data_IF_111904170458
#
_entry.id   IF_111904170458
#
_cell.length_a   1.000
_cell.length_b   1.000
_cell.length_c   1.000
_cell.angle_alpha   90.00
_cell.angle_beta   90.00
_cell.angle_gamma   90.00
#
_symmetry.space_group_name_H-M   'P 1'
#
loop_
_entity.id
_entity.type
_entity.pdbx_description
1 polymer ?
#
# COMPACT_ATOMS: atom_id res chain seq x y z
N UNK A 1 21.55 23.17 16.76
CA UNK A 1 21.07 23.47 15.39
C UNK A 1 19.71 23.90 15.18
N UNK A 2 19.52 25.03 14.35
CA UNK A 2 18.11 25.68 14.07
C UNK A 2 17.76 25.02 13.11
N UNK A 3 16.94 23.57 12.69
CA UNK A 3 16.53 23.12 11.93
C UNK A 3 15.68 24.31 11.11
N UNK A 4 15.84 24.13 9.64
CA UNK A 4 15.11 25.38 8.64
C UNK A 4 13.25 24.69 9.54
N UNK A 5 12.86 25.60 9.55
CA UNK A 5 11.46 25.67 10.07
C UNK A 5 10.35 24.88 9.42
N UNK A 6 10.09 23.96 9.70
CA UNK A 6 8.87 23.24 9.05
C UNK A 6 7.72 23.35 9.36
N UNK A 7 6.81 23.66 7.92
CA UNK A 7 5.40 23.23 8.31
C UNK A 7 4.33 22.11 8.35
N UNK A 8 3.43 21.90 9.51
CA UNK A 8 3.02 21.38 9.42
C UNK A 8 1.12 21.73 9.17
N UNK A 9 0.60 21.02 8.03
CA UNK A 9 -1.22 21.46 7.86
C UNK A 9 -1.30 20.31 9.29
N UNK A 10 -2.51 21.16 9.61
CA UNK A 10 -3.47 20.68 10.54
C UNK A 10 -4.98 20.71 9.64
N UNK A 11 -5.36 19.23 9.75
CA UNK A 11 -6.82 19.54 9.21
C UNK A 11 -7.56 18.63 10.07
N UNK A 12 -8.94 19.79 10.60
CA UNK A 12 -10.40 18.45 11.21
C UNK A 12 -11.16 19.77 11.02
N UNK A 13 -12.13 19.23 11.85
CA UNK A 13 -13.95 19.80 12.03
C UNK A 13 -13.36 21.09 13.11
N UNK A 14 -13.30 22.45 12.64
CA UNK A 14 -12.78 23.09 13.63
C UNK A 14 -14.10 23.96 14.42
N UNK A 15 -15.31 23.43 13.86
CA UNK A 15 -16.16 23.48 14.41
C UNK A 15 -17.13 22.97 15.54
N UNK A 16 -16.33 21.75 16.07
CA UNK A 16 -16.64 20.71 16.71
C UNK A 16 -15.58 20.20 17.40
N UNK A 17 -14.04 20.82 16.93
CA UNK A 17 -12.55 20.17 17.44
C UNK A 17 -11.86 21.19 17.83
N UNK A 18 -12.42 22.36 17.72
CA UNK A 18 -11.14 23.50 17.50
C UNK A 18 -10.27 23.49 19.12
N UNK A 19 -11.05 23.00 20.12
CA UNK A 19 -9.76 23.22 21.71
C UNK A 19 -8.79 21.89 21.24
N UNK A 20 -9.05 21.01 21.12
CA UNK A 20 -8.23 19.57 20.58
C UNK A 20 -7.41 19.98 19.19
N UNK A 21 -7.45 20.89 18.13
CA UNK A 21 -7.10 20.92 16.81
C UNK A 21 -5.77 22.46 17.69
N UNK A 22 -6.16 23.32 17.78
CA UNK A 22 -5.97 24.37 18.76
C UNK A 22 -4.51 23.61 19.84
N UNK A 23 -4.94 23.29 20.57
CA UNK A 23 -3.49 22.14 21.38
C UNK A 23 -2.84 21.45 20.66
N UNK A 24 -3.01 20.85 19.40
CA UNK A 24 -2.21 20.25 18.46
C UNK A 24 -1.17 21.37 18.13
N UNK A 25 -1.69 22.58 17.56
CA UNK A 25 -0.84 23.48 16.99
C UNK A 25 -0.06 24.23 18.16
N UNK A 26 -0.50 24.63 19.22
CA UNK A 26 -0.09 25.05 20.34
C UNK A 26 1.68 24.12 20.49
N UNK A 27 1.46 22.79 20.28
CA UNK A 27 2.23 22.51 20.85
C UNK A 27 3.34 22.23 19.80
N UNK A 28 3.43 22.02 18.32
CA UNK A 28 4.22 22.12 17.27
C UNK A 28 4.91 23.62 17.08
N UNK A 29 4.04 24.67 17.49
CA UNK A 29 4.90 26.22 17.44
C UNK A 29 5.58 26.19 18.79
N UNK A 30 5.05 25.58 20.27
CA UNK A 30 6.04 25.61 21.03
C UNK A 30 7.44 24.98 20.79
N UNK A 31 7.47 24.19 20.17
CA UNK A 31 8.51 23.45 19.39
C UNK A 31 9.02 24.36 18.46
N UNK A 32 9.10 25.10 18.29
CA UNK A 32 9.21 25.51 16.70
C UNK A 32 8.85 25.34 15.28
N UNK A 33 8.31 24.66 15.35
CA UNK A 33 6.90 24.26 13.97
C UNK A 33 6.53 25.56 13.10
N UNK A 34 5.76 25.40 12.07
CA UNK A 34 4.98 26.48 11.88
C UNK A 34 3.81 25.45 11.54
N UNK A 35 2.36 26.18 11.49
CA UNK A 35 0.85 25.31 10.99
C UNK A 35 0.40 26.27 10.40
N UNK A 36 -0.54 25.14 9.49
CA UNK A 36 -1.59 26.06 8.31
C UNK A 36 -2.88 25.27 8.86
N UNK A 37 -3.88 25.82 9.58
CA UNK A 37 -5.19 25.15 10.02
C UNK A 37 -6.03 25.36 8.89
N UNK A 38 -6.53 23.72 8.48
CA UNK A 38 -7.47 23.96 7.17
C UNK A 38 -9.03 23.12 8.04
N UNK A 39 -9.97 24.12 7.90
CA UNK A 39 -11.26 23.31 8.23
C UNK A 39 -11.86 22.94 7.35
N UNK A 40 -12.63 21.52 7.77
CA UNK A 40 -13.23 20.49 6.94
C UNK A 40 -14.13 20.34 7.87
N UNK A 41 -15.22 21.20 8.83
CA UNK A 41 -16.09 21.64 9.31
C UNK A 41 -17.39 21.90 8.35
N UNK A 42 -18.20 21.57 8.21
CA UNK A 42 -19.72 21.84 7.30
C UNK A 42 -20.40 22.81 8.09
N UNK A 43 -20.76 22.59 8.99
CA UNK A 43 -22.56 23.24 9.78
C UNK A 43 -21.66 24.50 10.37
N UNK A 44 -20.77 24.20 11.33
CA UNK A 44 -20.55 25.46 12.43
C UNK A 44 -19.37 26.39 11.82
N UNK A 45 -19.77 27.55 12.80
CA UNK A 45 -18.14 28.22 12.32
C UNK A 45 -16.81 27.80 13.21
N UNK A 46 -15.85 27.77 12.59
CA UNK A 46 -14.24 27.90 13.56
C UNK A 46 -14.36 28.81 15.02
N UNK A 47 -13.90 28.51 15.99
CA UNK A 47 -14.05 29.99 17.21
C UNK A 47 -12.43 30.45 16.79
N UNK A 48 -11.53 29.27 16.92
CA UNK A 48 -10.08 29.86 15.98
C UNK A 48 -9.89 30.82 14.44
N UNK A 49 -8.97 31.34 14.32
CA UNK A 49 -8.22 31.46 12.97
C UNK A 49 -8.07 30.59 12.45
N UNK A 50 -8.27 30.18 11.12
CA UNK A 50 -8.42 29.21 10.50
C UNK A 50 -7.65 29.66 8.96
N UNK A 51 -6.40 29.19 8.29
CA UNK A 51 -5.68 29.71 7.24
C UNK A 51 -6.31 29.47 5.68
N UNK A 52 -6.90 28.11 5.78
CA UNK A 52 -7.90 27.53 4.84
C UNK A 52 -9.53 27.34 5.01
N UNK A 53 -10.34 28.13 5.14
CA UNK A 53 -11.50 27.73 5.20
C UNK A 53 -11.98 26.69 4.34
N UNK A 54 -13.29 26.44 5.18
CA UNK A 54 -14.19 24.99 4.41
C UNK A 54 -14.92 25.36 2.75
N UNK A 55 -15.06 26.82 2.67
CA UNK A 55 -15.61 27.29 1.43
C UNK A 55 -14.45 26.72 0.35
N UNK A 56 -13.55 27.47 0.76
CA UNK A 56 -12.00 26.76 -0.03
C UNK A 56 -11.95 25.92 -0.02
N UNK A 57 -11.91 24.41 1.16
CA UNK A 57 -12.08 23.63 0.76
C UNK A 57 -12.83 22.79 -0.44
N UNK A 58 -14.65 23.31 0.15
CA UNK A 58 -15.60 22.59 -0.92
C UNK A 58 -15.36 23.13 -2.45
N UNK A 59 -14.88 24.48 -2.72
CA UNK A 59 -14.53 25.00 -3.89
C UNK A 59 -13.53 23.90 -4.35
N UNK A 60 -12.34 23.46 -3.76
CA UNK A 60 -11.00 23.11 -4.46
C UNK A 60 -11.70 21.71 -4.62
N UNK A 61 -12.77 20.74 -3.95
CA UNK A 61 -13.63 20.03 -4.60
C UNK A 61 -14.40 19.64 -5.18
N UNK A 62 -14.72 20.87 -5.80
CA UNK A 62 -15.50 21.37 -7.15
C UNK A 62 -17.16 21.08 -6.68
N UNK A 63 -17.32 21.78 -5.11
CA UNK A 63 -18.46 22.31 -5.08
C UNK A 63 -18.27 23.17 -4.17
N UNK A 64 -19.50 23.73 -2.92
CA UNK A 64 -19.83 25.11 -2.50
C UNK A 64 -20.43 24.12 -0.96
N UNK A 65 -20.27 25.04 0.08
CA UNK A 65 -21.08 24.28 1.83
C UNK A 65 -21.86 24.38 1.11
N UNK A 66 -23.01 25.37 0.57
CA UNK A 66 -24.80 25.13 0.25
C UNK A 66 -25.34 23.65 -0.15
N UNK A 67 -23.78 23.22 -1.29
CA UNK A 67 -24.70 22.50 -2.18
C UNK A 67 -24.21 21.07 -1.08
N UNK A 68 -23.01 20.79 -0.60
CA UNK A 68 -22.54 20.34 0.73
C UNK A 68 -23.87 19.97 1.67
N UNK A 69 -24.24 20.94 2.06
CA UNK A 69 -25.53 21.21 2.86
C UNK A 69 -26.48 20.41 2.55
N UNK A 70 -26.96 20.69 1.01
CA UNK A 70 -28.00 20.26 0.39
C UNK A 70 -28.46 18.48 0.34
N UNK A 71 -27.12 17.85 0.40
CA UNK A 71 -26.75 16.85 0.08
C UNK A 71 -27.80 15.78 1.24
N UNK A 72 -27.91 16.24 2.79
CA UNK A 72 -29.22 15.75 3.68
C UNK A 72 -28.27 14.19 3.89
N UNK A 73 -26.78 13.92 4.02
CA UNK A 73 -26.39 12.78 3.97
C UNK A 73 -24.52 13.71 5.08
N UNK A 74 -24.65 13.00 5.67
CA UNK A 74 -23.18 13.29 6.32
C UNK A 74 -22.18 12.88 5.71
N UNK A 75 -22.05 11.46 4.98
CA UNK A 75 -21.34 10.80 4.63
C UNK A 75 -20.98 11.57 3.10
N UNK A 76 -22.03 11.95 2.47
CA UNK A 76 -21.63 12.56 1.13
C UNK A 76 -21.17 13.80 0.91
N UNK A 77 -21.36 14.41 2.13
CA UNK A 77 -20.94 15.46 2.52
C UNK A 77 -19.07 15.45 2.84
N UNK A 78 -18.87 14.47 3.73
CA UNK A 78 -17.79 14.89 3.86
C UNK A 78 -16.65 14.15 2.64
N UNK A 79 -17.14 12.95 2.10
CA UNK A 79 -16.82 12.30 0.91
C UNK A 79 -16.14 14.06 -0.34
N UNK A 80 -17.00 14.70 -0.01
CA UNK A 80 -16.75 15.93 -0.83
C UNK A 80 -15.82 16.70 -0.29
N UNK A 81 -15.86 16.80 0.87
CA UNK A 81 -14.45 17.99 2.07
C UNK A 81 -13.54 16.87 1.83
N UNK A 82 -13.45 15.98 1.73
CA UNK A 82 -11.86 15.04 1.90
C UNK A 82 -11.76 15.07 0.23
N UNK A 83 -11.93 15.16 -1.01
CA UNK A 83 -11.64 15.40 -2.15
C UNK A 83 -10.94 16.86 -1.99
N UNK A 84 -11.56 18.06 -1.78
CA UNK A 84 -11.11 19.07 -1.90
C UNK A 84 -9.69 19.18 -0.80
N UNK A 85 -9.90 18.99 0.73
CA UNK A 85 -8.45 18.47 1.29
C UNK A 85 -7.87 17.85 0.80
N UNK A 86 -7.71 16.86 0.32
CA UNK A 86 -6.82 16.09 -0.73
C UNK A 86 -5.94 16.80 -1.30
N UNK A 87 -6.79 17.53 -2.57
CA UNK A 87 -6.39 18.49 -3.49
C UNK A 87 -5.46 19.73 -2.88
N UNK A 88 -6.38 19.93 -1.70
CA UNK A 88 -5.25 21.42 -1.59
C UNK A 88 -4.15 20.89 -0.89
N UNK A 89 -4.01 19.27 -0.15
CA UNK A 89 -2.72 19.34 0.49
C UNK A 89 -1.93 18.68 -0.23
N UNK A 90 -1.97 18.02 -1.26
CA UNK A 90 -1.35 18.24 -2.87
C UNK A 90 -0.75 19.60 -3.46
N UNK A 91 -1.25 20.44 -3.44
CA UNK A 91 -1.10 21.78 -4.37
C UNK A 91 0.13 22.36 -2.77
N UNK A 92 -0.25 22.57 -1.90
CA UNK A 92 0.05 23.29 -0.79
C UNK A 92 2.06 22.07 -0.39
N UNK A 93 2.04 21.03 -0.88
CA UNK A 93 3.16 19.96 -1.04
C UNK A 93 3.78 20.29 -2.21
N UNK A 94 3.20 20.11 -3.14
CA UNK A 94 3.95 20.70 -4.34
C UNK A 94 4.58 22.39 -4.76
N UNK A 95 3.89 22.87 -4.39
CA UNK A 95 4.46 24.78 -3.92
C UNK A 95 4.97 24.24 -2.46
N UNK A 96 5.70 23.77 -2.23
CA UNK A 96 6.91 23.54 -1.11
C UNK A 96 6.46 24.11 0.23
N UNK A 97 4.83 24.13 0.42
CA UNK A 97 4.53 25.23 1.50
C UNK A 97 4.43 24.01 2.78
N UNK A 98 4.05 22.92 2.61
CA UNK A 98 4.01 21.91 3.46
C UNK A 98 5.06 20.85 3.66
N UNK A 99 5.45 20.56 4.84
CA UNK A 99 5.89 19.55 5.22
C UNK A 99 5.89 18.52 6.44
N UNK A 100 4.69 18.60 6.14
CA UNK A 100 3.82 17.18 7.38
C UNK A 100 2.54 17.89 7.42
N UNK A 101 1.82 16.29 7.38
CA UNK A 101 0.18 16.53 7.84
C UNK A 101 -0.09 15.86 8.98
N UNK A 102 -0.72 16.60 9.71
CA UNK A 102 -1.36 15.84 10.79
C UNK A 102 -2.96 16.27 10.56
N UNK A 103 -3.70 14.66 11.15
CA UNK A 103 -5.46 15.33 10.92
C UNK A 103 -5.73 14.23 11.69
N UNK A 104 -6.96 15.12 12.11
CA UNK A 104 -7.53 14.77 13.70
C UNK A 104 -9.33 14.35 13.71
N UNK A 105 -9.75 13.12 13.98
CA UNK A 105 -11.15 13.10 13.90
C UNK A 105 -11.96 11.79 14.33
N UNK A 106 -13.23 11.66 14.29
CA UNK A 106 -13.79 10.36 14.72
C UNK A 106 -13.84 9.59 13.33
N UNK A 107 -15.09 8.55 12.98
CA UNK A 107 -15.00 7.85 12.07
C UNK A 107 -15.09 8.31 10.37
N UNK A 108 -15.85 9.84 10.95
CA UNK A 108 -16.09 10.59 9.53
C UNK A 108 -14.39 11.47 9.25
N UNK A 109 -13.55 11.78 10.31
CA UNK A 109 -12.54 12.48 10.18
C UNK A 109 -11.60 11.63 9.76
N UNK A 110 -11.42 10.17 10.12
CA UNK A 110 -10.24 9.26 9.48
C UNK A 110 -11.03 8.83 7.98
N UNK A 111 -12.31 8.58 7.77
CA UNK A 111 -12.54 8.59 6.43
C UNK A 111 -11.75 9.83 5.38
N UNK A 112 -11.57 10.97 5.59
CA UNK A 112 -10.83 12.10 5.01
C UNK A 112 -9.96 11.70 5.36
N UNK A 113 -8.89 11.99 6.30
CA UNK A 113 -7.93 11.74 6.77
C UNK A 113 -6.85 10.32 5.56
N UNK A 114 -7.70 8.94 5.67
CA UNK A 114 -7.34 8.30 3.71
C UNK A 114 -7.06 9.05 3.01
N UNK A 115 -8.29 9.35 2.48
CA UNK A 115 -8.05 10.44 1.29
C UNK A 115 -7.13 10.98 0.83
N UNK A 116 -6.75 11.97 1.89
CA UNK A 116 -5.79 12.78 2.10
C UNK A 116 -4.64 12.38 2.22
N UNK A 117 -4.30 11.45 2.69
CA UNK A 117 -2.90 10.17 2.90
C UNK A 117 -2.62 9.72 1.92
N UNK A 118 -3.40 9.67 0.78
CA UNK A 118 -3.17 8.63 -0.43
C UNK A 118 -3.04 9.55 -1.39
N UNK A 119 -3.41 10.72 -1.32
CA UNK A 119 -3.08 11.98 -2.50
C UNK A 119 -2.36 12.42 -2.40
N UNK A 120 -1.15 12.32 -1.08
CA UNK A 120 0.17 12.74 -0.91
C UNK A 120 1.09 11.74 -1.06
N UNK A 121 2.36 11.94 -1.52
CA UNK A 121 3.88 10.86 -1.77
C UNK A 121 4.08 10.53 -0.77
N UNK A 122 5.03 9.22 -0.82
CA UNK A 122 5.80 8.59 -0.23
C UNK A 122 7.06 9.77 0.39
N UNK A 123 7.43 9.78 1.62
CA UNK A 123 8.75 10.15 1.75
C UNK A 123 7.94 11.77 2.99
N UNK A 124 6.65 12.06 2.75
CA UNK A 124 6.29 13.13 3.56
C UNK A 124 5.44 12.23 4.75
N UNK A 125 5.72 13.19 6.02
CA UNK A 125 5.12 12.81 7.02
C UNK A 125 3.85 12.97 7.44
N UNK A 126 2.69 11.92 7.09
CA UNK A 126 1.49 11.83 7.32
C UNK A 126 1.04 10.87 8.60
N UNK A 127 0.04 12.38 9.58
CA UNK A 127 -0.21 11.34 11.00
C UNK A 127 -1.62 11.66 11.03
N UNK A 128 -2.27 10.46 11.28
CA UNK A 128 -3.97 10.70 11.63
C UNK A 128 -3.72 10.25 12.91
N UNK A 129 -4.48 11.09 13.67
CA UNK A 129 -5.00 10.56 15.31
C UNK A 129 -6.56 10.27 15.27
N UNK A 130 -6.86 9.05 15.65
CA UNK A 130 -8.08 8.66 15.11
C UNK A 130 -8.63 7.72 16.25
N UNK A 131 -10.06 8.15 16.81
CA UNK A 131 -10.51 7.26 17.82
C UNK A 131 -10.72 5.84 17.26
N UNK A 132 -10.74 5.60 15.81
CA UNK A 132 -10.81 4.09 15.06
C UNK A 132 -9.49 3.78 14.63
N UNK A 133 -8.24 4.60 15.03
CA UNK A 133 -6.83 3.99 14.21
C UNK A 133 -6.74 2.28 14.57
N UNK A 134 -5.93 1.73 13.75
CA UNK A 134 -5.67 0.38 13.65
C UNK A 134 -7.45 -0.79 13.74
N UNK A 135 -8.39 0.15 13.39
CA UNK A 135 -9.21 -0.78 13.31
C UNK A 135 -9.80 -1.79 12.33
N UNK A 136 -10.02 -2.72 12.42
CA UNK A 136 -10.78 -3.70 11.29
C UNK A 136 -11.87 -3.12 9.98
N UNK A 137 -12.44 -2.02 10.68
CA UNK A 137 -13.26 -0.81 10.24
C UNK A 137 -12.28 -0.89 8.76
N UNK A 138 -11.42 -0.13 8.88
CA UNK A 138 -10.16 0.60 8.01
C UNK A 138 -9.93 -0.87 6.85
N UNK A 139 -10.50 -0.41 5.51
CA UNK A 139 -10.41 -1.02 4.03
C UNK A 139 -8.85 -1.45 4.30
N UNK A 140 -7.63 -2.10 4.21
CA UNK A 140 -6.37 -1.87 3.78
C UNK A 140 -6.37 -1.24 2.72
N UNK A 141 -7.06 -1.76 1.74
CA UNK A 141 -6.49 -0.28 0.83
C UNK A 141 -7.18 1.15 0.55
N UNK A 142 -7.46 1.53 1.59
CA UNK A 142 -7.72 3.16 2.08
C UNK A 142 -5.94 3.82 2.60
N UNK A 143 -5.09 2.91 2.98
CA UNK A 143 -3.96 3.54 3.96
C UNK A 143 -3.17 3.92 3.01
N UNK A 144 -2.10 4.74 2.92
CA UNK A 144 -1.27 5.28 2.48
C UNK A 144 0.28 4.12 3.13
N UNK A 145 0.91 4.02 2.13
CA UNK A 145 2.08 3.35 2.38
C UNK A 145 3.22 3.34 3.51
N UNK A 146 3.11 4.45 3.83
CA UNK A 146 3.58 5.52 4.79
C UNK A 146 3.01 5.88 5.92
N UNK A 147 2.05 5.42 6.43
CA UNK A 147 0.84 6.34 7.06
C UNK A 147 1.65 6.02 8.81
N UNK A 148 1.41 7.45 9.13
CA UNK A 148 1.56 6.80 10.76
C UNK A 148 -0.32 7.51 11.27
N UNK A 149 -0.34 6.50 12.09
CA UNK A 149 -1.50 6.70 13.12
C UNK A 149 -1.13 6.28 14.72
N UNK A 150 -2.14 7.07 15.70
CA UNK A 150 -2.36 7.11 17.05
C UNK A 150 -3.62 7.20 16.92
N UNK A 151 -3.85 6.14 18.55
CA UNK A 151 -5.34 5.68 18.72
C UNK A 151 -5.50 6.53 19.36
N UNK A 152 -6.17 7.56 19.85
CA UNK A 152 -7.04 9.07 20.02
C UNK A 152 -7.95 8.54 21.56
N UNK A 153 -7.01 7.76 22.78
CA UNK A 153 -7.65 6.77 23.40
C UNK A 153 -8.43 8.08 24.20
N UNK A 154 -9.84 7.79 24.55
CA UNK A 154 -10.90 8.92 25.29
C UNK A 154 -10.73 9.92 24.98
N UNK A 155 -10.59 10.33 23.31
CA UNK A 155 -10.70 11.54 22.44
C UNK A 155 -12.04 11.79 21.82
N UNK A 156 -12.95 11.20 22.10
CA UNK A 156 -14.55 11.48 21.77
C UNK A 156 -15.24 12.51 21.82
N UNK A 157 -14.70 13.28 23.44
CA UNK A 157 -14.96 14.53 23.20
C UNK A 157 -14.62 15.54 24.50
N UNK A 158 -14.02 17.01 24.30
CA UNK A 158 -13.42 17.59 25.36
C UNK A 158 -11.73 17.22 25.50
N UNK A 159 -10.71 18.63 25.62
CA UNK A 159 -9.63 18.05 26.26
C UNK A 159 -9.50 17.99 27.29
N UNK A 160 -9.51 16.53 27.69
CA UNK A 160 -8.76 16.16 29.26
C UNK A 160 -7.39 15.75 29.09
N UNK A 161 -6.97 15.19 30.67
CA UNK A 161 -5.32 15.25 30.27
C UNK A 161 -4.77 14.08 29.36
N UNK A 162 -5.85 12.85 29.45
CA UNK A 162 -5.54 11.95 28.46
C UNK A 162 -5.40 12.10 27.03
N UNK A 163 -6.48 13.25 26.78
CA UNK A 163 -6.11 13.44 25.19
C UNK A 163 -5.11 14.18 25.28
N UNK A 164 -4.91 15.40 26.25
CA UNK A 164 -3.59 16.03 25.49
C UNK A 164 -2.12 15.47 25.77
N UNK A 165 -1.99 14.26 26.54
CA UNK A 165 -1.02 13.26 26.57
C UNK A 165 -1.09 12.55 25.06
N UNK A 166 -1.79 11.98 24.25
CA UNK A 166 -2.34 11.14 23.29
C UNK A 166 -2.07 12.58 21.85
N UNK A 167 -2.72 13.78 21.89
CA UNK A 167 -2.46 14.44 20.75
C UNK A 167 -1.00 15.20 21.54
N UNK A 168 -0.29 15.61 22.20
CA UNK A 168 0.92 15.98 22.17
C UNK A 168 1.97 15.05 21.43
N UNK A 169 2.07 13.92 21.84
CA UNK A 169 2.55 12.82 21.05
C UNK A 169 2.47 12.81 19.37
N UNK A 170 1.28 13.39 19.14
CA UNK A 170 1.68 13.23 17.81
C UNK A 170 1.74 14.61 17.06
N UNK A 171 1.45 15.41 17.66
CA UNK A 171 2.41 16.86 17.31
C UNK A 171 4.11 16.85 17.18
N UNK A 172 4.56 15.74 18.10
CA UNK A 172 6.13 16.02 18.54
C UNK A 172 6.37 14.66 16.97
N UNK A 173 5.27 13.93 16.98
CA UNK A 173 5.90 12.73 15.66
C UNK A 173 5.59 13.05 14.51
N UNK A 174 4.95 14.13 14.32
CA UNK A 174 4.82 14.43 12.95
C UNK A 174 5.58 15.89 12.53
N UNK A 175 6.20 16.30 13.74
CA UNK A 175 7.14 17.49 13.56
C UNK A 175 8.64 17.13 13.59
N UNK A 176 9.09 15.94 14.43
CA UNK A 176 9.86 15.34 14.57
C UNK A 176 10.54 14.52 12.99
N UNK A 177 9.19 14.07 12.56
CA UNK A 177 9.39 13.31 11.04
C UNK A 177 9.39 14.19 10.11
N UNK A 178 8.77 15.90 10.41
CA UNK A 178 9.53 16.65 9.18
C UNK A 178 10.59 17.12 9.07
N UNK A 179 10.90 17.29 10.54
CA UNK A 179 12.59 17.36 10.14
C UNK A 179 13.81 16.45 9.82
N UNK A 180 13.43 15.17 10.09
CA UNK A 180 14.30 13.85 10.17
C UNK A 180 14.31 13.59 8.62
N UNK A 181 12.62 13.89 8.00
CA UNK A 181 12.49 13.16 6.47
C UNK A 181 13.38 13.77 5.75
N UNK A 182 13.87 12.42 4.63
CA UNK A 182 14.87 12.56 3.72
C UNK A 182 14.13 12.12 2.60
N UNK A 183 14.01 13.15 1.57
CA UNK A 183 13.07 12.96 0.55
C UNK A 183 13.16 11.95 0.01
N UNK A 184 12.16 11.19 -0.86
CA UNK A 184 12.91 10.38 -1.61
C UNK A 184 13.81 10.62 -3.10
N UNK A 185 14.76 9.76 -2.86
CA UNK A 185 15.61 10.34 -4.43
C UNK A 185 15.55 9.76 -5.39
N UNK A 186 14.61 10.89 -6.69
CA UNK A 186 14.49 10.17 -7.87
C UNK A 186 15.44 9.66 -8.71
N UNK A 187 17.20 9.99 -8.71
CA UNK A 187 17.78 10.36 -9.37
C UNK A 187 18.61 9.36 -10.08
N UNK A 188 17.66 7.85 -9.53
CA UNK A 188 17.00 6.53 -9.87
C UNK A 188 16.31 6.16 -10.40
N UNK A 189 16.14 5.46 -11.87
CA UNK A 189 14.76 4.86 -11.74
C UNK A 189 14.62 3.51 -10.93
N UNK A 190 13.50 2.90 -10.20
CA UNK A 190 13.20 2.03 -9.68
C UNK A 190 12.37 0.68 -10.20
N UNK A 191 13.04 -0.47 -10.10
CA UNK A 191 12.43 -1.57 -10.09
C UNK A 191 11.68 -1.58 -8.50
N UNK A 192 10.60 -1.70 -8.75
CA UNK A 192 9.49 -2.54 -7.83
C UNK A 192 9.33 -4.34 -7.90
N UNK A 193 9.65 -5.27 -6.50
CA UNK A 193 9.65 -6.08 -7.04
C UNK A 193 8.78 -7.02 -5.23
N UNK A 194 7.96 -7.66 -5.59
CA UNK A 194 7.43 -8.60 -4.24
C UNK A 194 8.09 -9.81 -4.30
N UNK A 195 7.98 -10.26 -2.52
CA UNK A 195 8.95 -11.63 -2.24
C UNK A 195 8.07 -11.22 -0.98
N UNK A 196 8.29 -12.55 -0.17
CA UNK A 196 8.71 -13.46 0.95
C UNK A 196 9.89 -13.24 1.66
N UNK A 197 9.80 -13.51 2.55
CA UNK A 197 11.38 -13.74 3.82
C UNK A 197 12.34 -14.70 3.11
N UNK A 198 13.59 -14.51 3.23
CA UNK A 198 14.60 -15.62 2.68
C UNK A 198 14.77 -16.89 2.91
N UNK A 199 13.74 -17.16 4.03
CA UNK A 199 13.64 -18.59 4.28
C UNK A 199 12.85 -19.13 3.21
N UNK A 200 12.03 -18.73 2.34
CA UNK A 200 11.10 -18.95 1.63
C UNK A 200 11.52 -19.00 0.20
N UNK A 201 11.92 -17.64 -0.23
CA UNK A 201 12.00 -17.23 -2.04
C UNK A 201 13.53 -16.62 -1.53
N UNK A 202 14.08 -16.72 -2.20
CA UNK A 202 15.86 -15.94 -2.44
C UNK A 202 16.26 -15.19 -3.37
N UNK A 203 15.44 -15.30 -4.65
CA UNK A 203 15.80 -14.30 -5.96
C UNK A 203 16.45 -13.05 -5.69
N UNK A 204 15.79 -12.29 -4.62
CA UNK A 204 16.05 -10.91 -4.48
C UNK A 204 17.28 -10.67 -4.13
N UNK A 205 17.99 -11.67 -3.08
CA UNK A 205 19.37 -12.09 -2.66
C UNK A 205 20.41 -12.01 -4.18
N UNK A 206 19.71 -12.32 -5.15
CA UNK A 206 20.78 -12.42 -6.46
C UNK A 206 20.69 -11.13 -7.53
N UNK A 207 19.24 -10.76 -7.52
CA UNK A 207 18.43 -9.82 -8.53
C UNK A 207 19.24 -8.33 -7.99
N UNK A 208 19.10 -7.87 -6.28
CA UNK A 208 19.36 -6.69 -5.96
C UNK A 208 20.80 -6.00 -6.60
N UNK A 209 21.63 -6.72 -6.47
CA UNK A 209 23.44 -6.58 -6.49
C UNK A 209 23.58 -5.87 -8.61
N UNK A 210 22.77 -6.79 -9.51
CA UNK A 210 22.77 -7.19 -10.49
C UNK A 210 21.83 -6.09 -11.14
N UNK A 211 20.97 -5.43 -10.60
CA UNK A 211 19.77 -4.49 -10.99
C UNK A 211 20.53 -2.90 -10.80
N UNK A 212 21.04 -2.81 -9.66
CA UNK A 212 22.07 -1.77 -9.19
C UNK A 212 23.18 -1.30 -10.26
N UNK A 213 23.96 -2.38 -10.70
CA UNK A 213 25.06 -2.78 -11.86
C UNK A 213 24.30 -2.03 -12.49
N UNK A 214 23.08 -1.49 -12.96
CA UNK A 214 22.32 -1.51 -13.92
C UNK A 214 22.25 -0.21 -14.62
N UNK A 215 22.04 0.81 -12.98
CA UNK A 215 21.35 2.06 -12.50
C UNK A 215 20.23 1.89 -11.91
N UNK A 216 19.61 1.32 -11.97
CA UNK A 216 18.16 0.88 -10.68
C UNK A 216 18.31 0.56 -9.53
N UNK A 217 17.28 1.34 -8.64
CA UNK A 217 17.27 1.08 -7.56
C UNK A 217 16.49 -0.19 -7.43
N UNK A 218 16.30 -1.28 -6.30
CA UNK A 218 15.49 -2.42 -6.46
C UNK A 218 14.48 -2.11 -4.78
N UNK A 219 13.05 -1.73 -4.81
CA UNK A 219 12.15 -1.92 -3.84
C UNK A 219 11.89 -3.12 -3.63
N UNK A 220 11.78 -3.37 -2.52
CA UNK A 220 11.42 -4.92 -2.42
C UNK A 220 10.32 -5.36 -1.49
N UNK A 221 8.91 -5.79 -2.06
CA UNK A 221 7.69 -5.25 -0.82
C UNK A 221 7.44 -6.79 -0.34
N UNK A 222 6.83 -7.03 0.74
CA UNK A 222 6.70 -8.07 1.62
C UNK A 222 5.00 -8.39 1.04
N UNK A 223 5.06 -9.17 0.55
CA UNK A 223 3.77 -9.68 -0.12
C UNK A 223 2.37 -10.39 0.99
N UNK A 224 2.36 -9.91 1.78
CA UNK A 224 1.59 -10.36 3.19
C UNK A 224 0.21 -9.75 3.27
N UNK A 225 -0.33 -9.10 2.16
CA UNK A 225 -1.98 -7.73 1.92
C UNK A 225 -0.97 -6.60 1.80
N UNK A 226 -0.69 -5.86 2.91
CA UNK A 226 -0.59 -4.56 2.92
C UNK A 226 0.82 -4.02 1.91
N UNK A 227 1.35 -5.21 1.98
CA UNK A 227 3.05 -4.77 1.48
C UNK A 227 2.49 -5.04 -0.43
N UNK A 228 1.65 -6.16 -0.89
CA UNK A 228 1.55 -6.01 -1.91
C UNK A 228 0.39 -4.96 -2.39
N UNK A 229 -0.22 -4.90 -1.77
CA UNK A 229 -1.43 -3.38 -1.88
C UNK A 229 -0.18 -2.02 -1.76
N UNK A 230 0.19 -1.54 -1.18
CA UNK A 230 1.05 -0.57 -1.42
C UNK A 230 2.52 -0.68 -2.71
N UNK A 231 2.48 -1.99 -3.50
CA UNK A 231 3.35 -2.10 -4.29
C UNK A 231 2.80 -1.72 -5.60
N UNK A 232 1.03 -2.67 -5.86
CA UNK A 232 0.59 -2.21 -6.56
C UNK A 232 -0.45 -0.91 -6.66
N UNK A 233 -0.61 -0.17 -6.07
CA UNK A 233 -1.14 1.11 -5.62
C UNK A 233 0.18 2.20 -6.33
N UNK A 234 1.59 2.17 -5.90
CA UNK A 234 2.54 2.35 -6.46
C UNK A 234 2.80 2.34 -7.91
N UNK A 235 2.51 1.03 -8.42
CA UNK A 235 2.47 0.46 -9.85
C UNK A 235 1.85 1.39 -10.80
N UNK A 236 0.37 1.00 -10.05
CA UNK A 236 -0.43 2.19 -10.80
C UNK A 236 -0.45 3.42 -10.98
N UNK A 237 0.62 4.09 -10.32
CA UNK A 237 0.47 5.63 -9.94
C UNK A 237 1.98 5.86 -11.63
N UNK A 238 2.72 4.59 -11.81
CA UNK A 238 4.09 4.61 -12.75
C UNK A 238 5.03 4.89 -12.12
N UNK A 239 5.21 4.63 -10.87
CA UNK A 239 6.52 4.68 -10.12
C UNK A 239 7.58 3.84 -10.49
N UNK A 240 7.10 3.10 -10.91
CA UNK A 240 8.25 1.90 -10.81
C UNK A 240 8.25 1.95 -12.78
N UNK A 241 9.87 1.86 -13.41
CA UNK A 241 10.00 2.03 -14.38
C UNK A 241 9.96 0.05 -15.18
N UNK A 242 10.25 -0.76 -13.92
CA UNK A 242 9.83 -2.27 -14.33
C UNK A 242 9.46 -2.97 -12.91
N UNK A 243 8.32 -3.43 -13.16
CA UNK A 243 7.84 -4.40 -12.19
C UNK A 243 8.26 -6.12 -11.82
N UNK A 244 8.72 -6.55 -11.12
CA UNK A 244 9.18 -8.00 -10.93
C UNK A 244 8.22 -8.77 -9.85
N UNK A 245 7.15 -8.99 -10.42
CA UNK A 245 5.93 -9.50 -9.33
C UNK A 245 5.93 -10.85 -9.40
N UNK A 246 7.07 -11.32 -8.43
CA UNK A 246 7.74 -12.77 -8.18
C UNK A 246 7.00 -13.58 -7.33
N UNK A 247 6.28 -13.09 -6.33
CA UNK A 247 5.21 -13.28 -5.41
C UNK A 247 3.57 -12.88 -5.10
N UNK A 248 3.11 -13.00 -6.22
CA UNK A 248 1.19 -12.70 -6.32
C UNK A 248 0.32 -13.93 -5.24
N UNK A 249 1.01 -14.45 -4.21
CA UNK A 249 0.45 -15.27 -3.12
C UNK A 249 -0.61 -14.66 -2.86
N UNK A 250 -0.96 -13.39 -2.22
CA UNK A 250 -2.30 -12.29 -2.02
C UNK A 250 -3.26 -12.62 -3.26
N UNK A 251 -2.98 -12.96 -4.11
CA UNK A 251 -4.53 -13.25 -5.02
C UNK A 251 -4.76 -14.73 -4.73
N UNK A 252 -4.11 -15.95 -4.29
CA UNK A 252 -4.90 -16.97 -3.31
C UNK A 252 -5.49 -16.32 -2.10
N UNK A 253 -4.65 -15.65 -1.57
CA UNK A 253 -5.64 -15.02 0.04
C UNK A 253 -6.77 -14.03 -0.87
N UNK A 254 -6.85 -13.27 -1.74
CA UNK A 254 -8.14 -12.59 -2.47
C UNK A 254 -9.10 -14.33 -2.84
N UNK A 255 -8.91 -14.94 -3.36
CA UNK A 255 -9.78 -15.95 -4.21
C UNK A 255 -10.49 -16.97 -3.21
N UNK A 256 -10.02 -17.08 -2.07
CA UNK A 256 -10.14 -17.89 -0.89
C UNK A 256 -11.17 -16.83 0.16
N UNK A 257 -11.03 -15.84 0.60
CA UNK A 257 -11.55 -15.14 0.86
C UNK A 257 -10.74 -14.32 2.40
N UNK A 258 -9.32 -14.86 2.28
CA UNK A 258 -8.69 -14.06 3.53
C UNK A 258 -8.63 -13.05 3.27
N UNK A 259 -8.04 -12.28 4.56
CA UNK A 259 -7.60 -11.04 5.54
C UNK A 259 -6.66 -10.54 4.72
N UNK A 260 -5.91 -11.26 4.36
CA UNK A 260 -4.13 -10.97 4.60
C UNK A 260 -4.30 -10.89 2.63
N UNK A 261 -4.89 -10.25 1.96
CA UNK A 261 -5.05 -10.28 0.93
C UNK A 261 -4.78 -8.80 0.39
N UNK A 262 -4.24 -8.36 -0.94
CA UNK A 262 -3.92 -6.69 -1.22
C UNK A 262 -5.05 -6.13 -2.08
N UNK A 263 -6.46 -6.55 -2.10
CA UNK A 263 -7.59 -6.39 -2.47
C UNK A 263 -7.77 -6.71 -3.72
N UNK A 264 -8.67 -6.09 -4.38
CA UNK A 264 -9.80 -6.49 -5.87
C UNK A 264 -8.63 -5.72 -6.88
N UNK A 265 -7.63 -4.63 -6.71
CA UNK A 265 -6.27 -4.24 -8.02
C UNK A 265 -5.55 -5.39 -7.54
N UNK A 266 -5.28 -5.50 -7.12
CA UNK A 266 -3.88 -6.61 -7.06
C UNK A 266 -3.53 -7.29 -8.55
N UNK A 267 -1.86 -6.91 -9.05
CA UNK A 267 -1.57 -7.35 -10.28
C UNK A 267 -1.90 -6.53 -11.44
N UNK A 268 -3.18 -5.77 -11.27
CA UNK A 268 -3.73 -4.77 -11.90
C UNK A 268 -3.04 -3.70 -12.47
N UNK A 269 -2.55 -2.78 -11.53
CA UNK A 269 -1.66 -1.55 -11.13
C UNK A 269 -0.72 -1.33 -12.65
N UNK A 270 0.50 -2.47 -13.00
CA UNK A 270 1.64 -2.08 -13.58
C UNK A 270 0.79 -2.29 -15.07
N UNK A 271 -0.08 -3.01 -15.27
CA UNK A 271 -0.68 -3.04 -16.37
C UNK A 271 -1.58 -1.91 -17.11
N UNK A 272 -2.02 -1.08 -16.02
CA UNK A 272 -3.18 0.34 -15.90
C UNK A 272 -2.64 1.64 -16.32
N UNK A 273 -1.10 1.18 -15.88
CA UNK A 273 0.04 2.38 -15.86
C UNK A 273 0.88 2.26 -17.15
N UNK A 274 0.58 1.29 -17.23
CA UNK A 274 1.77 0.69 -19.22
C UNK A 274 2.97 0.21 -18.81
N UNK A 275 3.77 0.25 -17.35
CA UNK A 275 4.47 -0.19 -16.60
C UNK A 275 4.78 -1.52 -17.07
N UNK A 276 6.13 -1.99 -17.86
CA UNK A 276 6.38 -3.61 -17.99
C UNK A 276 6.48 -4.43 -16.95
N UNK A 277 5.90 -5.53 -17.42
CA UNK A 277 5.77 -6.57 -15.96
C UNK A 277 6.60 -7.95 -16.11
N UNK A 278 7.47 -7.97 -15.39
CA UNK A 278 8.28 -9.94 -15.22
C UNK A 278 7.35 -10.17 -14.19
N UNK A 279 6.68 -11.30 -14.16
CA UNK A 279 5.87 -12.51 -13.45
C UNK A 279 6.28 -13.50 -13.28
N UNK A 280 6.43 -13.75 -11.69
CA UNK A 280 6.09 -15.49 -11.11
C UNK A 280 5.21 -15.91 -10.52
N UNK A 281 5.09 -17.18 -10.28
CA UNK A 281 4.06 -17.98 -9.28
C UNK A 281 4.70 -18.16 -7.87
N UNK A 282 5.22 -17.16 -7.72
CA UNK A 282 5.81 -17.68 -6.40
C UNK A 282 5.09 -17.73 -5.29
N UNK A 283 4.97 -18.66 -4.09
CA UNK A 283 4.03 -18.98 -2.98
C UNK A 283 2.36 -18.97 -3.36
N UNK A 284 2.27 -19.32 -4.76
CA UNK A 284 0.73 -19.21 -4.86
C UNK A 284 0.20 -20.88 -4.62
N UNK A 285 0.98 -21.64 -4.07
CA UNK A 285 0.20 -23.04 -3.55
C UNK A 285 -0.26 -22.84 -2.13
N UNK A 286 0.06 -21.55 -1.11
CA UNK A 286 -0.23 -21.82 -0.21
C UNK A 286 -1.45 -20.51 -0.05
N UNK A 287 -2.06 -21.14 1.36
CA UNK A 287 -3.32 -19.15 1.69
C UNK A 287 -2.60 -19.06 2.96
N UNK A 288 -2.58 -17.76 3.13
CA UNK A 288 -2.27 -17.22 4.67
C UNK A 288 -3.53 -16.48 4.68
N UNK A 289 -3.99 -16.48 6.59
CA UNK A 289 -4.43 -16.15 6.82
C UNK A 289 -4.37 -15.71 8.77
N UNK A 290 -5.23 -14.52 9.63
CA UNK A 290 -4.40 -14.29 10.74
C UNK A 290 -4.79 -16.19 11.15
N UNK A 291 -3.76 -15.94 12.34
CA UNK A 291 -3.60 -17.30 13.42
C UNK A 291 -4.80 -16.40 14.56
N UNK A 292 -5.10 -15.75 14.92
CA UNK A 292 -6.37 -15.57 15.96
C UNK A 292 -7.67 -15.85 15.62
N UNK A 293 -7.73 -15.77 14.23
CA UNK A 293 -9.41 -15.44 13.49
C UNK A 293 -9.29 -17.61 12.76
N UNK A 294 -10.79 -17.92 13.17
CA UNK A 294 -11.03 -19.12 12.35
C UNK A 294 -10.88 -19.36 10.77
N UNK A 295 -10.42 -20.22 10.56
CA UNK A 295 -9.87 -20.04 9.18
C UNK A 295 -11.07 -20.25 8.08
N UNK A 296 -10.86 -19.56 6.64
CA UNK A 296 -12.15 -19.27 5.76
C UNK A 296 -12.50 -21.02 5.96
N UNK A 297 -13.89 -20.89 5.51
CA UNK A 297 -14.69 -22.03 5.46
C UNK A 297 -14.22 -23.29 4.53
N UNK A 298 -13.89 -22.84 3.30
CA UNK A 298 -13.28 -23.60 2.37
C UNK A 298 -12.07 -24.32 2.87
N UNK A 299 -11.41 -24.56 4.14
CA UNK A 299 -10.00 -24.64 4.67
C UNK A 299 -10.58 -25.58 6.15
N UNK A 300 -11.83 -25.50 6.78
CA UNK A 300 -12.48 -26.20 7.48
C UNK A 300 -11.64 -27.41 7.74
N UNK A 301 -10.95 -28.01 8.81
CA UNK A 301 -10.55 -29.36 8.63
C UNK A 301 -9.30 -29.29 8.32
N UNK A 302 -8.60 -28.71 7.93
CA UNK A 302 -7.13 -28.64 7.04
C UNK A 302 -5.96 -28.37 7.49
N UNK A 303 -5.09 -28.91 7.80
CA UNK A 303 -3.74 -28.92 8.57
C UNK A 303 -3.07 -27.34 8.30
N UNK A 304 -2.88 -26.60 9.28
CA UNK A 304 -2.18 -25.50 9.15
C UNK A 304 -0.97 -25.57 9.61
N UNK A 305 -0.12 -24.54 9.07
CA UNK A 305 1.28 -24.54 9.61
C UNK A 305 1.00 -22.94 10.25
N UNK A 306 1.23 -23.01 11.85
CA UNK A 306 0.98 -21.95 12.70
C UNK A 306 2.88 -21.16 12.31
N UNK A 307 2.58 -20.07 11.61
CA UNK A 307 4.01 -19.01 10.83
C UNK A 307 4.79 -18.61 12.51
N UNK A 308 3.37 -17.75 12.83
CA UNK A 308 4.03 -16.97 14.49
C UNK A 308 2.27 -16.83 14.57
N UNK A 309 1.86 -15.63 15.79
CA UNK A 309 0.63 -15.27 16.33
C UNK A 309 -0.06 -14.54 15.94
N UNK A 310 0.28 -14.06 14.57
CA UNK A 310 -0.12 -12.97 13.33
C UNK A 310 -0.79 -13.85 12.27
N UNK A 311 -0.15 -14.54 11.98
CA UNK A 311 -0.15 -15.58 10.22
C UNK A 311 0.13 -17.01 10.50
N UNK A 312 -0.70 -17.67 10.06
CA UNK A 312 -0.80 -19.15 9.64
C UNK A 312 -1.13 -19.52 8.07
N UNK A 313 -0.31 -20.79 7.58
CA UNK A 313 -0.76 -21.25 6.40
C UNK A 313 -1.43 -22.26 6.64
N UNK A 314 -1.97 -22.60 5.00
CA UNK A 314 -2.52 -23.56 4.53
C UNK A 314 -1.96 -23.98 2.75
N UNK A 315 -1.57 -25.64 2.48
CA UNK A 315 -1.52 -25.32 1.85
C UNK A 315 -2.76 -25.84 0.81
N UNK A 316 -2.76 -25.48 -0.55
CA UNK A 316 -3.89 -25.48 -1.69
C UNK A 316 -3.71 -26.93 -2.15
N UNK A 317 -4.51 -27.50 -2.85
CA UNK A 317 -5.10 -28.51 -3.32
C UNK A 317 -4.79 -28.37 -4.81
N UNK A 318 -4.97 -29.42 -5.79
CA UNK A 318 -4.40 -29.35 -7.28
C UNK A 318 -5.55 -28.24 -7.67
N UNK A 319 -6.92 -28.78 -7.45
CA UNK A 319 -7.80 -28.14 -8.38
C UNK A 319 -8.50 -26.83 -7.90
N UNK A 320 -7.39 -26.56 -6.07
CA UNK A 320 -7.31 -24.75 -5.88
C UNK A 320 -6.07 -24.06 -6.89
N UNK A 321 -5.17 -24.74 -6.80
CA UNK A 321 -3.83 -24.12 -7.62
C UNK A 321 -4.24 -23.84 -8.82
N UNK A 322 -5.01 -24.34 -9.87
CA UNK A 322 -5.82 -24.28 -11.17
C UNK A 322 -6.44 -22.79 -11.06
N UNK A 323 -7.47 -22.70 -9.72
CA UNK A 323 -8.06 -22.09 -9.71
C UNK A 323 -7.44 -20.51 -9.77
N UNK A 324 -6.36 -20.33 -8.92
CA UNK A 324 -5.86 -18.83 -8.41
C UNK A 324 -4.96 -18.63 -9.98
N UNK A 325 -4.50 -19.73 -10.64
CA UNK A 325 -3.58 -19.75 -12.09
C UNK A 325 -4.34 -19.04 -13.03
N UNK A 326 -6.02 -19.07 -13.26
CA UNK A 326 -6.57 -19.01 -13.78
C UNK A 326 -6.84 -17.29 -13.24
N UNK A 327 -7.13 -16.96 -12.14
CA UNK A 327 -7.11 -15.63 -11.92
C UNK A 327 -5.45 -14.51 -12.29
N UNK A 328 -4.89 -14.96 -11.98
CA UNK A 328 -3.46 -14.32 -12.47
C UNK A 328 -3.32 -14.41 -13.51
N UNK A 329 -3.55 -15.08 -15.10
CA UNK A 329 -3.99 -14.99 -15.98
C UNK A 329 -4.36 -14.43 -16.60
N UNK A 330 -6.08 -14.61 -15.91
CA UNK A 330 -6.96 -13.38 -16.32
C UNK A 330 -6.49 -12.07 -15.94
N UNK A 331 -5.94 -11.64 -15.05
CA UNK A 331 -5.29 -10.49 -14.58
C UNK A 331 -4.29 -9.60 -15.30
N UNK A 332 -3.33 -10.40 -15.79
CA UNK A 332 -2.16 -10.00 -16.17
C UNK A 332 -2.58 -9.70 -17.59
N UNK A 333 -3.29 -10.82 -18.23
CA UNK A 333 -3.75 -10.16 -19.65
C UNK A 333 -4.49 -9.14 -20.13
N UNK A 334 -4.75 -8.43 -18.75
CA UNK A 334 -5.64 -6.93 -19.17
C UNK A 334 -4.48 -6.08 -19.23
N UNK A 335 -3.12 -6.14 -18.97
CA UNK A 335 -2.17 -5.45 -19.63
C UNK A 335 -1.85 -4.70 -20.55
N UNK A 336 -1.75 -3.31 -20.87
CA UNK A 336 -1.14 -2.58 -22.12
C UNK A 336 0.05 -2.56 -22.69
N UNK A 337 0.61 -2.88 -21.08
CA UNK A 337 2.22 -2.90 -21.31
C UNK A 337 2.78 -4.46 -21.62
N UNK A 338 3.92 -4.64 -21.81
CA UNK A 338 4.91 -5.98 -22.15
C UNK A 338 5.11 -6.87 -20.72
N UNK A 339 4.32 -8.02 -20.94
CA UNK A 339 4.52 -8.90 -19.80
C UNK A 339 4.98 -10.11 -19.78
N UNK A 340 6.25 -10.66 -19.02
CA UNK A 340 6.68 -11.76 -19.51
C UNK A 340 6.42 -13.01 -18.31
N UNK A 341 5.76 -13.92 -18.23
CA UNK A 341 5.57 -14.93 -16.78
C UNK A 341 6.15 -16.06 -17.11
N UNK A 342 7.33 -16.11 -16.09
CA UNK A 342 8.21 -16.95 -15.98
C UNK A 342 7.59 -18.06 -14.90
N UNK A 343 7.67 -19.37 -15.31
CA UNK A 343 7.05 -20.54 -15.14
C UNK A 343 8.17 -21.29 -14.70
N UNK A 344 8.71 -21.71 -13.01
CA UNK A 344 9.82 -22.46 -12.56
C UNK A 344 8.93 -24.14 -12.57
N UNK A 345 9.27 -24.78 -12.99
CA UNK A 345 8.48 -26.33 -13.53
C UNK A 345 8.55 -27.11 -12.32
N UNK A 346 9.84 -26.72 -11.48
CA UNK A 346 10.12 -28.08 -10.08
C UNK A 346 9.81 -27.37 -8.86
N UNK A 347 9.44 -25.79 -8.95
CA UNK A 347 9.03 -25.37 -7.63
C UNK A 347 9.09 -23.77 -7.25
N UNK A 348 7.96 -23.48 -6.88
CA UNK A 348 7.69 -21.83 -6.81
C UNK A 348 8.10 -21.94 -5.42
N UNK A 349 8.23 -22.14 -4.10
CA UNK A 349 8.57 -21.74 -2.87
C UNK A 349 9.33 -22.44 -2.06
N UNK A 350 10.09 -22.12 -0.86
CA UNK A 350 10.85 -23.10 -0.61
C UNK A 350 10.37 -24.33 0.39
N UNK A 351 9.14 -24.27 0.93
CA UNK A 351 8.85 -25.62 1.20
C UNK A 351 8.08 -26.55 0.21
N UNK A 352 8.20 -26.53 -0.86
CA UNK A 352 7.12 -27.30 -1.91
C UNK A 352 8.81 -28.23 -2.89
N UNK A 353 9.98 -28.07 -2.06
CA UNK A 353 11.06 -28.89 -2.00
C UNK A 353 10.57 -30.52 -1.11
N UNK A 354 11.58 -31.50 -2.09
CA UNK A 354 11.37 -32.85 -1.56
C UNK A 354 11.96 -32.61 -0.01
N UNK A 355 10.87 -33.75 0.96
CA UNK A 355 10.97 -33.46 2.36
C UNK A 355 10.11 -32.54 3.18
N UNK A 356 9.94 -31.72 2.26
CA UNK A 356 9.22 -30.44 2.67
C UNK A 356 7.22 -30.70 3.05
N UNK A 357 6.99 -29.76 3.81
CA UNK A 357 5.48 -30.41 4.09
C UNK A 357 4.49 -29.72 3.12
N UNK A 358 4.94 -28.34 1.62
CA UNK A 358 4.22 -28.91 0.47
C UNK A 358 4.85 -29.11 -0.32
N UNK A 359 5.67 -30.45 -0.40
CA UNK A 359 6.13 -31.03 -1.87
C UNK A 359 5.15 -31.40 -2.42
N UNK A 360 4.36 -31.40 -3.37
CA UNK A 360 3.70 -31.85 -4.61
C UNK A 360 3.70 -31.85 -5.43
N UNK A 361 4.43 -32.64 -5.98
CA UNK A 361 5.14 -33.06 -8.04
C UNK A 361 3.67 -32.87 -8.74
N UNK A 362 2.54 -33.71 -8.45
CA UNK A 362 1.66 -33.70 -9.11
C UNK A 362 0.80 -32.73 -8.88
N UNK A 363 0.04 -31.96 -8.04
CA UNK A 363 -0.03 -30.48 -8.71
C UNK A 363 0.99 -29.45 -8.50
N UNK A 364 2.26 -29.80 -8.67
CA UNK A 364 3.06 -28.52 -9.46
C UNK A 364 2.48 -28.78 -10.65
N UNK A 365 2.74 -29.64 -11.25
CA UNK A 365 2.72 -30.23 -12.53
C UNK A 365 1.33 -29.87 -13.26
N UNK A 366 0.52 -29.86 -12.31
CA UNK A 366 -1.38 -29.01 -12.86
C UNK A 366 -0.81 -27.91 -12.70
N UNK A 367 -0.07 -27.10 -12.11
CA UNK A 367 -0.18 -25.94 -12.32
C UNK A 367 0.97 -25.36 -13.18
N UNK A 368 1.66 -25.75 -13.54
CA UNK A 368 2.23 -25.82 -14.80
C UNK A 368 1.30 -26.05 -16.14
N UNK A 369 0.74 -26.92 -16.33
CA UNK A 369 -0.15 -27.46 -17.20
C UNK A 369 -1.10 -26.33 -17.57
N UNK A 370 -1.57 -25.35 -16.00
CA UNK A 370 -2.81 -24.23 -16.16
C UNK A 370 -2.39 -23.34 -16.65
N UNK A 371 -0.75 -23.41 -16.84
CA UNK A 371 -0.61 -22.12 -16.69
C UNK A 371 -0.18 -21.75 -18.72
N UNK A 372 0.23 -22.77 -19.14
CA UNK A 372 -0.01 -22.83 -20.47
C UNK A 372 -0.90 -22.60 -21.31
N UNK A 373 -2.15 -23.59 -20.64
CA UNK A 373 -3.57 -23.44 -21.21
C UNK A 373 -4.63 -22.19 -20.97
N UNK A 374 -4.05 -21.11 -19.85
CA UNK A 374 -4.59 -20.06 -19.47
C UNK A 374 -3.91 -18.75 -19.93
N UNK A 375 -2.37 -18.66 -20.24
CA UNK A 375 -2.06 -17.67 -20.46
C UNK A 375 -2.51 -17.38 -22.12
N UNK A 376 -2.62 -15.86 -21.82
CA UNK A 376 -2.97 -15.45 -23.27
C UNK A 376 -2.21 -14.44 -23.63
N UNK A 377 -2.35 -13.72 -24.91
CA UNK A 377 -2.04 -12.60 -25.35
C UNK A 377 -2.58 -11.12 -24.41
N UNK A 378 -1.63 -10.27 -24.22
CA UNK A 378 -0.38 -9.89 -24.49
C UNK A 378 1.23 -10.99 -24.04
N UNK A 379 0.06 -11.60 -23.33
CA UNK A 379 1.28 -12.38 -22.33
C UNK A 379 2.47 -13.38 -23.34
N UNK A 380 3.77 -12.87 -22.42
CA UNK A 380 4.64 -14.42 -23.36
C UNK A 380 4.74 -15.13 -22.17
N UNK A 381 4.45 -16.56 -22.31
CA UNK A 381 5.36 -17.24 -21.35
C UNK A 381 6.40 -18.07 -21.59
N UNK A 382 6.97 -18.15 -20.33
CA UNK A 382 8.81 -18.40 -20.51
C UNK A 382 8.69 -19.78 -19.26
N UNK A 383 8.76 -20.75 -19.83
CA UNK A 383 9.32 -21.90 -19.14
C UNK A 383 10.23 -22.57 -18.59
N UNK A 384 10.25 -22.95 -17.27
CA UNK A 384 12.28 -23.11 -17.11
C UNK A 384 11.95 -24.50 -15.94
N UNK A 385 13.37 -25.40 -16.44
CA UNK A 385 13.34 -26.97 -15.58
C UNK A 385 14.30 -26.62 -14.18
N UNK A 386 13.87 -25.50 -13.90
CA UNK A 386 14.43 -25.13 -12.39
C UNK A 386 13.39 -24.90 -11.44
N UNK A 387 13.94 -24.34 -10.10
CA UNK A 387 13.11 -24.30 -9.16
C UNK A 387 13.14 -22.35 -9.15
N UNK A 388 12.15 -21.98 -8.65
CA UNK A 388 12.07 -19.89 -8.00
C UNK A 388 13.21 -19.49 -7.47
N UNK A 389 14.24 -20.83 -7.13
CA UNK A 389 15.04 -20.23 -5.53
C UNK A 389 16.70 -20.69 -6.51
N UNK A 390 16.04 -20.79 -7.60
CA UNK A 390 17.79 -21.59 -7.96
C UNK A 390 18.36 -20.14 -9.18
N UNK A 391 19.81 -20.45 -9.55
CA UNK A 391 20.19 -19.21 -9.89
C UNK A 391 19.68 -19.32 -11.42
N UNK A 392 19.20 -19.93 -11.99
CA UNK A 392 18.53 -20.17 -13.38
C UNK A 392 17.54 -19.54 -13.57
N UNK A 393 16.51 -18.99 -12.58
CA UNK A 393 15.55 -18.21 -12.25
C UNK A 393 15.82 -16.66 -12.47
N UNK A 394 17.00 -16.62 -11.57
CA UNK A 394 17.64 -15.15 -11.44
C UNK A 394 17.93 -14.48 -12.59
N UNK A 395 19.05 -15.51 -13.37
CA UNK A 395 19.28 -15.14 -14.47
C UNK A 395 18.56 -14.93 -15.55
N UNK A 396 17.61 -15.67 -15.72
CA UNK A 396 16.26 -15.50 -16.83
C UNK A 396 15.64 -14.38 -16.42
N UNK A 397 15.24 -14.23 -15.66
CA UNK A 397 15.18 -12.41 -15.45
C UNK A 397 15.60 -11.55 -15.69
N UNK A 398 16.87 -11.46 -15.36
CA UNK A 398 17.84 -10.48 -15.80
C UNK A 398 17.67 -10.84 -17.37
N UNK A 399 17.95 -11.80 -18.20
CA UNK A 399 17.81 -11.70 -19.56
C UNK A 399 17.02 -11.10 -20.03
N UNK A 400 15.60 -10.93 -19.62
CA UNK A 400 14.57 -10.61 -19.92
C UNK A 400 14.65 -9.31 -19.59
N UNK A 401 14.86 -8.58 -18.31
CA UNK A 401 15.17 -6.77 -18.16
C UNK A 401 16.04 -6.25 -19.01
N UNK A 402 17.00 -7.22 -19.47
CA UNK A 402 18.11 -6.87 -20.21
C UNK A 402 17.46 -6.43 -21.52
N UNK A 403 16.91 -7.68 -21.92
CA UNK A 403 16.48 -7.35 -23.58
C UNK A 403 15.32 -6.17 -23.16
N UNK A 404 14.57 -6.51 -22.26
CA UNK A 404 13.66 -4.72 -22.35
C UNK A 404 14.47 -3.43 -22.35
N UNK A 405 15.26 -3.86 -21.90
CA UNK A 405 16.27 -2.16 -21.82
C UNK A 405 16.93 -2.28 -22.92
N UNK A 406 17.63 -2.85 -23.55
CA UNK A 406 18.38 -3.06 -24.91
C UNK A 406 16.79 -2.48 -26.18
N UNK A 407 15.69 -2.73 -25.67
CA UNK A 407 14.81 -2.67 -26.84
C UNK A 407 13.80 -0.96 -26.46
N UNK A 408 14.70 -0.87 -25.23
CA UNK A 408 13.69 0.65 -24.96
C UNK A 408 12.66 0.61 -24.06
N UNK A 409 11.87 -0.52 -23.26
CA UNK A 409 10.83 -1.24 -23.09
C UNK A 409 10.91 -0.47 -21.60
N UNK A 410 12.07 -0.63 -20.96
CA UNK A 410 12.79 -0.52 -20.02
C UNK A 410 13.65 1.34 -20.22
N UNK A 411 13.13 2.32 -19.57
CA UNK A 411 13.89 3.66 -19.56
C UNK A 411 14.99 3.44 -18.46
N UNK A 412 16.34 3.70 -17.89
CA UNK A 412 16.55 4.05 -17.25
C UNK A 412 17.55 5.50 -17.05
#
# INVERSE_FOLDING_TARGET
>A
MPYEQKTILIIGTYDTKDSELSFIADCIQTEGGKVIRMDVGVLGEPVSEVDISKEEVAAQGGSSIPEIISFDDENLAMQAMARGAANLALDLYTDNQMHGVIILGGTMGTDLALEVCQALPIGIPKQVVSTVSFSPMIAPSRLAADIQMTLWAGGLYGLNSICKSSLSLAAGAVLGAARSAKPWNKSKPVVGMTSFGSTVLTYMIKLLPEIEKRGFELAVFHATGMGGMAFDNLARKGVFSCVMDFAPQEITNLVYGSVLSAGENRMLGAGLSNTPQIVAPGCIDLIDFPTWQDPPAVFEGREFHAHNRLICSAGLTREERCRVVREICDRISQSRAPVNLIVPNVGIQGWDKQGQPFYDPEAQMALVKEFRSSCKPPVKLTELDCHINDQEFADKALKIFDQWLDEGIITS
#
